data_IF_343061627610
#
_entry.id   IF_343061627610
#
_cell.length_a   1.000
_cell.length_b   1.000
_cell.length_c   1.000
_cell.angle_alpha   90.00
_cell.angle_beta   90.00
_cell.angle_gamma   90.00
#
_symmetry.space_group_name_H-M   'P 1'
#
loop_
_entity.id
_entity.type
_entity.pdbx_description
1 polymer ?
#
# COMPACT_ATOMS: atom_id res chain seq x y z
N UNK A 1 27.85 -2.51 14.29
CA UNK A 1 26.72 -1.90 14.23
C UNK A 1 25.42 -3.06 14.35
N UNK A 2 23.72 -2.59 14.85
CA UNK A 2 23.28 -3.83 15.17
C UNK A 2 22.91 -4.12 13.90
N UNK A 3 22.51 -4.79 13.28
CA UNK A 3 21.65 -5.63 12.36
C UNK A 3 20.13 -5.70 11.90
N UNK A 4 20.04 -4.25 11.44
CA UNK A 4 18.12 -4.12 11.50
C UNK A 4 17.69 -4.73 9.77
N UNK A 5 18.45 -5.53 9.38
CA UNK A 5 17.82 -6.04 8.25
C UNK A 5 16.99 -6.86 8.25
N UNK A 6 15.74 -6.98 8.06
CA UNK A 6 15.00 -8.47 7.20
C UNK A 6 15.33 -8.35 5.87
N UNK A 7 16.39 -9.59 5.42
CA UNK A 7 16.52 -9.90 4.06
C UNK A 7 15.60 -11.34 3.45
N UNK A 8 15.39 -10.93 2.05
CA UNK A 8 14.79 -11.50 1.78
C UNK A 8 15.13 -11.87 -0.10
N UNK A 9 14.67 -13.04 -0.81
CA UNK A 9 15.05 -13.20 -2.10
C UNK A 9 13.63 -13.39 -3.21
N UNK A 10 14.05 -12.87 -4.37
CA UNK A 10 12.93 -13.16 -5.52
C UNK A 10 12.64 -14.60 -5.68
N UNK A 11 11.26 -14.58 -6.11
CA UNK A 11 10.63 -16.30 -6.34
C UNK A 11 10.23 -16.84 -7.41
N UNK A 12 10.35 -17.95 -7.54
CA UNK A 12 9.60 -18.90 -8.49
C UNK A 12 8.48 -19.12 -8.43
N UNK A 13 7.31 -18.85 -8.97
CA UNK A 13 5.83 -19.48 -8.92
C UNK A 13 5.80 -21.23 -9.01
N UNK A 14 5.31 -21.75 -8.49
CA UNK A 14 4.87 -23.21 -8.84
C UNK A 14 3.36 -23.62 -8.76
N UNK A 15 2.78 -23.70 -9.78
CA UNK A 15 2.63 -24.43 -10.88
C UNK A 15 3.30 -22.47 -11.83
N UNK A 16 4.37 -22.21 -13.06
CA UNK A 16 4.26 -21.29 -13.34
C UNK A 16 2.98 -20.40 -13.75
N UNK A 17 3.05 -19.29 -13.55
CA UNK A 17 1.38 -18.45 -14.19
C UNK A 17 1.10 -17.95 -13.27
N UNK A 18 1.33 -18.93 -11.92
CA UNK A 18 0.17 -18.64 -10.27
C UNK A 18 0.51 -17.19 -9.73
N UNK A 19 -0.98 -16.91 -9.79
CA UNK A 19 -0.63 -14.95 -9.12
C UNK A 19 0.26 -14.13 -10.13
N UNK A 20 0.53 -14.51 -11.07
CA UNK A 20 0.98 -13.52 -11.79
C UNK A 20 1.62 -11.97 -11.15
N UNK A 21 0.51 -11.46 -11.83
CA UNK A 21 0.99 -9.87 -11.33
C UNK A 21 1.42 -9.57 -9.72
N UNK A 22 0.87 -10.12 -9.04
CA UNK A 22 2.07 -10.08 -7.62
C UNK A 22 3.28 -11.06 -7.97
N UNK A 23 3.52 -12.11 -8.17
CA UNK A 23 4.98 -12.79 -8.83
C UNK A 23 5.68 -11.30 -9.32
N UNK A 24 5.06 -10.54 -10.30
CA UNK A 24 6.17 -9.86 -10.87
C UNK A 24 6.14 -8.38 -9.86
N UNK A 25 5.18 -7.91 -9.37
CA UNK A 25 5.36 -7.38 -8.34
C UNK A 25 6.31 -8.13 -6.93
N UNK A 26 6.27 -8.56 -6.69
CA UNK A 26 7.63 -8.91 -5.58
C UNK A 26 8.82 -9.50 -6.26
N UNK A 27 8.92 -9.20 -7.40
CA UNK A 27 9.94 -9.43 -8.05
C UNK A 27 10.84 -8.29 -8.73
N UNK A 28 9.89 -7.31 -8.86
CA UNK A 28 10.38 -5.92 -9.31
C UNK A 28 10.86 -4.81 -8.98
N UNK A 29 10.27 -5.02 -7.44
CA UNK A 29 10.55 -3.27 -6.48
C UNK A 29 11.84 -3.31 -6.43
N UNK A 30 11.96 -1.82 -6.81
CA UNK A 30 13.33 -1.73 -6.24
C UNK A 30 13.70 -1.63 -4.73
N UNK A 31 14.76 -1.20 -4.16
CA UNK A 31 15.22 -1.02 -2.87
C UNK A 31 14.42 -0.18 -2.05
N UNK A 32 14.23 1.20 -2.68
CA UNK A 32 13.38 2.08 -2.24
C UNK A 32 11.99 1.52 -1.91
N UNK A 33 11.51 1.02 -2.99
CA UNK A 33 10.15 0.51 -3.44
C UNK A 33 9.89 -0.75 -2.14
N UNK A 34 10.98 -1.71 -1.98
CA UNK A 34 10.59 -2.40 -0.50
C UNK A 34 10.03 -1.78 0.42
N UNK A 35 10.15 0.03 0.89
CA UNK A 35 9.97 0.57 1.63
C UNK A 35 8.38 1.63 1.49
N UNK A 36 8.22 1.99 0.07
CA UNK A 36 7.36 2.78 -0.02
C UNK A 36 6.23 2.36 -0.57
N UNK A 37 6.46 0.88 -1.11
CA UNK A 37 5.07 0.21 -1.68
C UNK A 37 4.29 -0.66 -0.32
N UNK A 38 5.32 -0.58 0.83
CA UNK A 38 4.78 -1.45 2.08
C UNK A 38 2.87 -1.37 2.50
N UNK A 39 2.25 -0.39 1.27
CA UNK A 39 0.91 0.32 1.83
C UNK A 39 -0.09 -0.27 1.10
N UNK A 40 0.56 -0.92 0.11
CA UNK A 40 0.12 -1.88 -0.85
C UNK A 40 -0.86 -3.14 -0.60
N UNK A 41 -1.63 -3.67 -0.98
CA UNK A 41 -2.52 -4.81 -0.58
C UNK A 41 -1.87 -6.08 -1.01
N UNK A 42 -0.78 -6.34 -1.66
CA UNK A 42 0.85 -7.23 -2.25
C UNK A 42 1.29 -7.25 -1.17
N UNK A 43 1.70 -6.57 -0.09
CA UNK A 43 2.53 -6.58 1.14
C UNK A 43 2.39 -7.91 1.80
N UNK A 44 3.89 -7.91 2.41
CA UNK A 44 4.82 -7.67 2.61
C UNK A 44 5.87 -7.31 1.40
N UNK A 45 6.43 -6.42 1.31
CA UNK A 45 6.81 -6.09 0.25
C UNK A 45 8.47 -6.86 0.39
N UNK A 46 8.84 -7.70 1.01
CA UNK A 46 9.85 -8.80 1.48
C UNK A 46 9.08 -9.50 1.79
N UNK A 47 8.74 -11.08 1.51
CA UNK A 47 7.73 -11.91 0.88
C UNK A 47 7.91 -13.32 1.92
N UNK A 48 7.70 -13.33 2.52
CA UNK A 48 7.57 -14.38 3.12
C UNK A 48 7.05 -15.86 2.89
N UNK A 49 7.99 -17.06 2.63
CA UNK A 49 9.14 -17.48 3.30
C UNK A 49 10.76 -17.43 3.21
N UNK A 50 10.91 -16.15 2.33
CA UNK A 50 12.21 -15.57 2.25
C UNK A 50 13.19 -15.25 3.03
N UNK A 51 12.20 -14.67 4.53
CA UNK A 51 13.04 -14.08 5.35
C UNK A 51 13.82 -14.91 6.32
N UNK A 52 15.07 -14.16 5.82
CA UNK A 52 16.52 -14.11 6.91
C UNK A 52 16.49 -13.28 7.34
N UNK A 53 17.03 -12.86 9.07
CA UNK A 53 17.30 -11.59 9.87
C UNK A 53 18.21 -12.82 10.93
N UNK A 54 18.79 -11.88 11.94
CA UNK A 54 19.79 -12.27 13.17
C UNK A 54 18.27 -12.55 14.12
N UNK A 55 18.21 -13.65 15.12
CA UNK A 55 17.77 -13.85 15.96
C UNK A 55 17.41 -12.22 16.91
N UNK A 56 18.29 -11.36 17.12
CA UNK A 56 18.45 -10.42 17.83
C UNK A 56 17.42 -9.30 17.33
N UNK A 57 17.14 -9.29 15.97
CA UNK A 57 16.33 -8.43 15.45
C UNK A 57 14.77 -9.40 15.63
N UNK A 58 14.66 -10.22 15.28
CA UNK A 58 13.57 -11.59 15.41
C UNK A 58 12.91 -11.23 17.17
N UNK A 59 13.83 -10.76 18.07
CA UNK A 59 13.47 -10.75 19.16
C UNK A 59 13.18 -9.43 19.66
N UNK A 60 13.67 -8.47 19.01
CA UNK A 60 13.61 -7.09 19.19
C UNK A 60 12.15 -6.62 18.29
N UNK A 61 11.79 -6.91 17.53
CA UNK A 61 10.45 -6.83 16.18
C UNK A 61 9.49 -7.50 17.48
N UNK A 62 9.49 -8.47 18.16
CA UNK A 62 8.52 -9.30 19.05
C UNK A 62 8.06 -10.77 18.19
N UNK A 63 7.67 -11.46 18.73
CA UNK A 63 7.04 -12.80 18.45
C UNK A 63 6.18 -12.61 17.20
N UNK A 64 5.20 -13.62 16.53
CA UNK A 64 4.46 -13.58 15.85
C UNK A 64 3.06 -13.49 16.74
N UNK A 65 2.01 -12.66 16.10
CA UNK A 65 0.63 -12.80 16.81
C UNK A 65 0.29 -14.11 16.42
N UNK A 66 -0.52 -14.74 17.98
CA UNK A 66 -0.92 -16.38 17.81
C UNK A 66 -2.18 -16.57 17.87
N UNK A 67 -2.71 -15.20 17.24
CA UNK A 67 -4.32 -15.13 17.32
C UNK A 67 -5.24 -15.74 16.61
N UNK A 68 -4.39 -16.78 16.21
CA UNK A 68 -5.02 -18.23 14.82
C UNK A 68 -4.92 -17.80 13.68
N UNK A 69 -6.49 -18.40 12.92
CA UNK A 69 -7.10 -18.47 11.73
C UNK A 69 -7.40 -17.14 11.42
N UNK A 70 -6.97 -16.23 10.65
CA UNK A 70 -7.27 -15.32 9.83
C UNK A 70 -6.77 -14.13 10.07
N UNK A 71 -5.75 -13.78 11.27
CA UNK A 71 -4.85 -13.01 11.48
C UNK A 71 -3.66 -13.24 10.28
N UNK A 72 -3.15 -11.91 9.73
CA UNK A 72 -2.07 -11.83 8.70
C UNK A 72 -0.91 -11.36 9.87
N UNK A 73 -0.19 -12.87 10.25
CA UNK A 73 1.01 -12.64 11.45
C UNK A 73 2.04 -11.97 10.71
N UNK A 74 2.07 -12.06 9.34
CA UNK A 74 3.71 -11.55 8.87
C UNK A 74 3.41 -10.36 8.40
N UNK A 75 2.26 -9.56 7.72
CA UNK A 75 2.38 -8.30 8.04
C UNK A 75 2.51 -7.61 9.14
N UNK A 76 1.67 -7.74 10.18
CA UNK A 76 1.96 -7.41 11.41
C UNK A 76 2.86 -7.28 11.92
N UNK A 77 4.13 -8.87 12.12
CA UNK A 77 5.23 -8.48 11.99
C UNK A 77 6.19 -7.49 11.03
N UNK A 78 5.87 -7.35 9.83
CA UNK A 78 6.38 -6.62 8.82
C UNK A 78 6.41 -4.93 9.42
N UNK A 79 4.69 -4.47 9.85
CA UNK A 79 4.67 -3.43 10.16
C UNK A 79 5.07 -3.13 11.50
N UNK A 80 5.43 -3.98 12.58
CA UNK A 80 6.32 -3.51 13.53
C UNK A 80 7.88 -3.51 13.12
N UNK A 81 8.33 -4.22 12.54
CA UNK A 81 9.50 -4.21 12.38
C UNK A 81 10.09 -2.76 11.41
N UNK A 82 9.14 -2.53 10.56
CA UNK A 82 9.44 -0.86 10.09
C UNK A 82 9.29 0.22 10.77
N UNK A 83 8.34 -0.30 11.70
CA UNK A 83 7.97 0.79 12.87
C UNK A 83 9.21 1.47 13.59
N UNK A 84 9.90 0.13 13.77
CA UNK A 84 11.40 -0.16 14.80
C UNK A 84 12.36 0.32 14.01
N UNK A 85 12.33 0.89 12.86
CA UNK A 85 13.26 1.49 11.65
C UNK A 85 14.12 0.03 11.16
N UNK A 86 13.62 -0.89 11.10
CA UNK A 86 14.04 -1.90 10.30
C UNK A 86 13.70 -1.42 8.51
N UNK A 87 15.25 -1.95 7.90
CA UNK A 87 15.16 -2.35 6.80
C UNK A 87 15.06 -3.37 6.00
N UNK A 88 13.69 -3.34 5.06
CA UNK A 88 14.24 -4.66 3.93
C UNK A 88 15.38 -4.57 3.39
N UNK A 89 15.26 -5.31 3.06
CA UNK A 89 16.41 -5.82 1.83
C UNK A 89 15.90 -7.03 0.93
N UNK A 90 15.67 -7.11 -0.62
CA UNK A 90 15.62 -8.12 -0.92
C UNK A 90 16.81 -8.34 -2.04
N UNK A 91 17.27 -9.82 -2.36
CA UNK A 91 18.40 -10.18 -2.78
C UNK A 91 17.53 -10.33 -4.33
N UNK A 92 18.00 -9.80 -5.57
CA UNK A 92 17.33 -9.94 -6.68
C UNK A 92 17.63 -10.92 -7.96
N UNK A 93 17.64 -12.05 -6.82
CA UNK A 93 18.44 -13.89 -7.67
C UNK A 93 16.80 -14.57 -7.29
N UNK A 94 16.17 -15.32 -8.07
CA UNK A 94 15.29 -16.13 -8.00
C UNK A 94 15.64 -17.06 -6.68
N UNK A 95 15.79 -17.36 -5.59
CA UNK A 95 16.61 -18.31 -4.60
C UNK A 95 15.10 -19.29 -4.21
N UNK A 96 13.98 -18.80 -4.60
CA UNK A 96 12.85 -20.05 -3.18
C UNK A 96 11.72 -20.11 -4.71
N UNK A 97 11.47 -21.49 -4.49
CA UNK A 97 10.06 -22.45 -5.34
C UNK A 97 9.21 -21.69 -4.52
N UNK A 98 8.52 -20.68 -4.57
CA UNK A 98 6.95 -20.13 -3.91
C UNK A 98 6.02 -21.24 -4.29
N UNK A 99 5.50 -22.46 -4.00
CA UNK A 99 4.17 -23.16 -4.61
C UNK A 99 3.31 -22.61 -3.83
N UNK A 100 2.33 -22.40 -5.16
CA UNK A 100 0.86 -21.72 -4.90
C UNK A 100 -0.05 -23.28 -4.55
N UNK A 101 -0.65 -22.65 -3.75
CA UNK A 101 -1.75 -23.94 -3.03
C UNK A 101 -3.40 -23.56 -3.07
N UNK A 102 -4.48 -23.97 -3.58
CA UNK A 102 -5.91 -23.50 -3.13
C UNK A 102 -6.19 -23.44 -1.91
N UNK A 103 -5.86 -24.45 -1.17
CA UNK A 103 -6.02 -23.89 0.39
C UNK A 103 -5.11 -23.59 1.44
N UNK A 104 -4.33 -22.47 0.56
CA UNK A 104 -3.50 -21.30 1.43
C UNK A 104 -4.36 -20.84 2.75
N UNK A 105 -3.42 -20.88 3.81
CA UNK A 105 -4.31 -19.83 4.97
C UNK A 105 -4.20 -18.58 5.20
N UNK A 106 -3.72 -18.12 3.83
CA UNK A 106 -3.72 -16.80 3.33
C UNK A 106 -5.61 -16.24 2.65
N UNK A 107 -5.91 -17.54 2.67
CA UNK A 107 -7.80 -17.23 2.12
C UNK A 107 -8.48 -17.34 3.47
N UNK A 108 -8.34 -17.16 4.47
CA UNK A 108 -8.67 -16.86 6.00
C UNK A 108 -9.16 -15.60 6.22
N UNK A 109 -7.74 -15.22 5.94
CA UNK A 109 -7.35 -13.45 6.04
C UNK A 109 -8.66 -12.71 5.20
N UNK A 110 -9.38 -12.35 6.06
CA UNK A 110 -10.31 -11.02 5.22
C UNK A 110 -9.84 -9.71 4.21
N UNK A 111 -10.41 -9.82 3.39
CA UNK A 111 -9.77 -8.20 2.87
C UNK A 111 -9.90 -6.88 3.39
N UNK A 112 -11.22 -7.17 4.59
CA UNK A 112 -11.54 -5.87 5.50
C UNK A 112 -10.19 -6.21 6.84
N UNK A 113 -9.89 -6.93 6.76
CA UNK A 113 -8.61 -7.13 8.30
C UNK A 113 -7.55 -6.51 7.05
N UNK A 114 -7.07 -6.82 6.26
CA UNK A 114 -5.84 -6.36 5.60
C UNK A 114 -6.01 -4.76 4.98
N UNK A 115 -7.51 -4.22 5.03
CA UNK A 115 -7.53 -3.04 4.06
C UNK A 115 -7.67 -1.87 5.55
N UNK A 116 -7.91 -2.77 6.67
CA UNK A 116 -8.40 -1.54 8.13
C UNK A 116 -6.50 -1.62 8.40
N UNK A 117 -5.42 -2.26 8.21
CA UNK A 117 -3.96 -2.81 8.82
C UNK A 117 -3.27 -1.80 7.79
N UNK A 118 -3.60 -1.71 7.00
CA UNK A 118 -2.75 -1.22 5.53
C UNK A 118 -3.67 0.40 6.14
N UNK A 119 -4.85 1.19 6.05
CA UNK A 119 -5.20 2.18 6.29
C UNK A 119 -4.48 3.04 7.61
N UNK A 120 -4.68 2.15 8.78
CA UNK A 120 -3.82 2.50 10.11
C UNK A 120 -2.19 2.56 9.89
N UNK A 121 -1.85 1.91 9.17
CA UNK A 121 -0.72 1.87 8.95
C UNK A 121 -0.05 2.99 7.86
N UNK A 122 -0.87 3.54 7.02
CA UNK A 122 -0.82 4.63 6.36
C UNK A 122 -0.73 5.74 6.91
N UNK A 123 -1.82 5.91 7.83
CA UNK A 123 -2.14 6.89 8.75
C UNK A 123 -0.76 7.41 9.54
N UNK A 124 -0.83 6.26 10.23
CA UNK A 124 0.59 6.40 11.13
C UNK A 124 1.46 6.67 10.24
N UNK A 125 2.30 6.25 9.29
CA UNK A 125 3.39 6.35 8.80
C UNK A 125 3.57 7.50 7.82
N UNK A 126 2.37 7.65 6.96
CA UNK A 126 2.88 8.94 5.64
C UNK A 126 1.75 10.40 6.11
N UNK A 127 0.50 9.58 6.33
CA UNK A 127 -0.38 11.08 6.57
C UNK A 127 -0.36 11.85 7.99
N UNK A 128 0.31 10.92 8.77
CA UNK A 128 0.98 11.84 9.70
C UNK A 128 1.63 12.79 9.78
N UNK A 129 2.44 13.14 8.63
CA UNK A 129 3.74 13.93 8.20
C UNK A 129 3.44 14.88 7.27
N UNK A 130 1.89 14.69 6.68
CA UNK A 130 1.17 15.78 6.02
C UNK A 130 0.43 16.20 6.64
N UNK A 131 0.06 17.78 5.94
CA UNK A 131 -1.14 18.36 6.58
C UNK A 131 -2.24 18.21 5.71
N UNK A 132 -1.57 18.09 4.40
CA UNK A 132 -2.69 18.03 3.61
C UNK A 132 -2.42 16.70 2.11
N UNK A 133 -3.31 16.61 1.56
CA UNK A 133 -3.14 15.51 0.54
C UNK A 133 -4.35 15.79 -0.62
N UNK A 134 -3.97 15.12 -1.61
CA UNK A 134 -5.21 14.77 -2.58
C UNK A 134 -5.29 13.03 -2.80
N UNK A 135 -6.00 12.75 -3.09
CA UNK A 135 -6.47 11.14 -3.44
C UNK A 135 -7.03 10.69 -4.83
N UNK A 136 -5.69 10.09 -5.67
CA UNK A 136 -6.01 10.29 -6.99
C UNK A 136 -6.61 8.82 -7.46
N UNK A 137 -7.80 8.80 -7.73
CA UNK A 137 -8.67 7.90 -7.84
C UNK A 137 -10.06 8.36 -7.36
N UNK A 138 -10.76 9.17 -7.71
CA UNK A 138 -12.21 9.69 -7.49
C UNK A 138 -13.31 8.64 -7.71
N UNK A 139 -13.18 7.16 -7.96
CA UNK A 139 -14.29 6.06 -7.85
C UNK A 139 -13.99 5.62 -6.45
N UNK A 140 -14.55 4.09 -6.83
CA UNK A 140 -14.60 3.44 -5.99
C UNK A 140 -13.81 3.07 -4.40
N UNK A 141 -12.35 2.80 -5.10
CA UNK A 141 -11.44 2.54 -4.07
C UNK A 141 -10.73 4.22 -3.68
N UNK A 142 -10.74 4.96 -3.97
CA UNK A 142 -10.24 6.36 -3.72
C UNK A 142 -11.50 6.72 -2.60
N UNK A 143 -12.58 6.52 -2.66
CA UNK A 143 -13.93 7.05 -1.78
C UNK A 143 -13.76 5.87 -0.74
N UNK A 144 -13.78 4.79 -0.90
CA UNK A 144 -13.45 3.91 0.23
C UNK A 144 -12.46 4.10 1.19
N UNK A 145 -11.03 4.56 1.12
CA UNK A 145 -10.36 4.92 1.13
C UNK A 145 -10.29 6.06 2.17
N UNK A 146 -10.72 7.13 1.85
CA UNK A 146 -11.49 8.70 2.30
C UNK A 146 -12.07 8.30 2.96
N UNK A 147 -13.37 7.50 3.29
CA UNK A 147 -14.58 6.86 4.57
C UNK A 147 -13.83 5.90 5.77
N UNK A 148 -12.70 5.22 5.05
CA UNK A 148 -11.70 4.80 6.00
C UNK A 148 -11.02 5.26 7.31
N UNK A 149 -10.71 6.79 6.72
CA UNK A 149 -9.78 7.38 7.66
C UNK A 149 -10.80 8.18 9.07
N UNK A 150 -9.32 8.48 9.81
CA UNK A 150 -10.08 9.42 10.83
C UNK A 150 -10.03 10.26 10.27
N UNK A 151 -11.38 11.39 11.28
CA UNK A 151 -11.62 11.76 10.92
C UNK A 151 -10.50 13.43 10.59
N UNK A 152 -9.77 13.10 11.47
CA UNK A 152 -8.11 13.76 11.25
C UNK A 152 -8.08 14.03 9.86
N UNK A 153 -7.60 12.84 8.92
CA UNK A 153 -7.11 12.92 7.71
C UNK A 153 -7.89 12.63 6.94
N UNK A 154 -8.97 12.51 6.59
CA UNK A 154 -10.42 13.24 5.85
C UNK A 154 -10.51 14.64 5.73
N UNK A 155 -10.43 15.39 7.08
CA UNK A 155 -9.80 17.28 7.04
C UNK A 155 -8.61 17.58 5.95
N UNK A 156 -8.21 16.63 5.90
CA UNK A 156 -6.45 16.90 4.94
C UNK A 156 -6.21 16.79 3.47
N UNK A 157 -8.07 15.89 3.58
CA UNK A 157 -8.04 15.86 2.03
C UNK A 157 -8.54 16.81 1.13
N UNK A 158 -7.33 17.96 0.49
CA UNK A 158 -7.89 18.98 -0.46
C UNK A 158 -8.96 18.51 -1.89
N UNK A 159 -8.55 16.92 -2.30
CA UNK A 159 -9.35 16.85 -3.81
C UNK A 159 -9.03 15.53 -3.42
N UNK A 160 -9.99 14.86 -4.54
CA UNK A 160 -10.15 13.45 -5.53
C UNK A 160 -9.27 13.88 -6.80
N UNK A 161 -8.64 13.71 -7.32
CA UNK A 161 -8.36 13.54 -8.65
C UNK A 161 -8.39 12.17 -9.79
N UNK A 162 -8.65 12.57 -10.65
CA UNK A 162 -8.73 11.17 -12.15
C UNK A 162 -8.18 12.38 -13.06
N UNK A 163 -8.35 10.70 -14.33
CA UNK A 163 -8.11 11.20 -15.54
C UNK A 163 -9.60 11.00 -16.33
N UNK A 164 -10.48 10.23 -15.75
CA UNK A 164 -11.93 9.72 -16.29
C UNK A 164 -12.72 11.22 -16.06
N UNK A 165 -13.34 11.64 -16.88
CA UNK A 165 -14.24 12.87 -17.26
C UNK A 165 -15.50 12.75 -16.82
N UNK A 166 -16.05 11.45 -16.80
CA UNK A 166 -17.27 11.49 -16.29
C UNK A 166 -17.10 11.86 -14.72
N UNK A 167 -15.91 11.38 -13.96
CA UNK A 167 -15.79 11.53 -12.69
C UNK A 167 -15.48 13.11 -12.65
N UNK A 168 -14.41 14.08 -13.26
CA UNK A 168 -14.34 15.16 -13.18
C UNK A 168 -15.54 16.34 -13.54
N UNK A 169 -16.75 15.78 -14.17
CA UNK A 169 -18.24 16.59 -14.40
C UNK A 169 -18.50 16.74 -13.12
N UNK A 170 -18.58 15.31 -12.53
CA UNK A 170 -19.29 15.58 -10.86
C UNK A 170 -19.07 16.64 -10.29
N UNK A 171 -17.29 17.39 -10.38
CA UNK A 171 -17.31 18.31 -9.83
C UNK A 171 -16.96 18.40 -8.28
N UNK A 172 -17.62 17.33 -7.65
CA UNK A 172 -17.01 17.37 -6.20
C UNK A 172 -17.96 15.70 -5.81
N UNK A 173 -17.12 15.31 -4.32
CA UNK A 173 -17.85 13.95 -3.84
C UNK A 173 -18.32 14.32 -2.38
N UNK A 174 -19.64 14.60 -2.07
CA UNK A 174 -20.04 14.48 -0.47
C UNK A 174 -20.30 13.34 -0.29
N UNK A 175 -19.57 13.09 1.31
CA UNK A 175 -19.89 11.87 1.87
C UNK A 175 -20.71 11.64 2.49
N UNK A 176 -22.03 10.95 1.80
CA UNK A 176 -23.44 11.15 2.34
C UNK A 176 -23.46 10.67 4.00
N UNK A 177 -22.80 9.47 4.08
CA UNK A 177 -23.11 8.24 5.45
C UNK A 177 -21.96 9.36 6.79
N UNK A 178 -21.81 10.03 6.36
CA UNK A 178 -20.79 11.46 7.47
C UNK A 178 -21.88 11.97 8.53
N UNK A 179 -21.75 11.79 9.92
CA UNK A 179 -22.30 12.47 10.71
C UNK A 179 -21.84 13.86 10.81
N UNK A 180 -20.96 14.66 10.23
CA UNK A 180 -20.83 15.83 10.66
C UNK A 180 -22.04 16.90 9.30
N UNK A 181 -22.05 17.98 9.71
CA UNK A 181 -23.16 18.65 9.15
C UNK A 181 -22.40 20.57 9.32
N UNK A 182 -22.20 20.47 8.10
CA UNK A 182 -22.61 20.17 6.44
C UNK A 182 -21.57 19.15 6.18
N UNK A 183 -22.28 17.88 5.39
CA UNK A 183 -21.35 16.93 5.08
C UNK A 183 -20.21 17.15 4.43
N UNK A 184 -19.23 16.42 4.51
CA UNK A 184 -17.84 16.68 3.93
C UNK A 184 -18.13 16.56 2.53
N UNK A 185 -17.48 17.96 1.86
CA UNK A 185 -17.98 17.53 0.09
C UNK A 185 -16.37 17.98 0.04
N UNK A 186 -15.94 17.27 -0.95
CA UNK A 186 -14.36 17.11 -1.26
C UNK A 186 -14.22 17.39 -3.06
N UNK A 187 -14.03 18.35 -3.33
CA UNK A 187 -13.31 18.53 -4.71
C UNK A 187 -13.41 17.17 -5.79
N UNK A 188 -13.44 17.42 -6.80
CA UNK A 188 -12.75 16.10 -7.96
C UNK A 188 -12.41 16.74 -9.10
N UNK A 189 -10.83 16.77 -9.14
CA UNK A 189 -10.08 17.79 -10.14
C UNK A 189 -9.78 17.04 -11.07
N UNK A 190 -9.78 17.19 -12.65
CA UNK A 190 -7.90 16.72 -13.52
C UNK A 190 -7.01 16.82 -13.07
N UNK A 191 -6.74 15.73 -12.98
CA UNK A 191 -5.39 15.16 -12.73
C UNK A 191 -4.16 15.83 -12.60
N UNK A 192 -4.06 17.13 -13.57
CA UNK A 192 -2.97 17.96 -14.26
C UNK A 192 -3.61 19.28 -13.52
N UNK A 193 -4.33 19.29 -12.79
CA UNK A 193 -5.04 20.57 -12.07
C UNK A 193 -4.83 19.84 -10.02
N UNK A 194 -4.58 18.94 -10.01
CA UNK A 194 -4.42 18.23 -8.61
C UNK A 194 -2.55 19.04 -8.38
N UNK A 195 -2.81 19.17 -7.01
CA UNK A 195 -1.86 19.31 -5.79
C UNK A 195 -1.47 18.29 -5.13
N UNK A 196 -0.01 18.04 -5.28
CA UNK A 196 0.39 17.28 -4.23
C UNK A 196 0.72 17.96 -2.65
N UNK A 197 1.27 16.58 -1.45
CA UNK A 197 1.14 15.25 -1.96
C UNK A 197 0.29 13.71 -2.61
N UNK A 198 0.38 13.17 -2.95
CA UNK A 198 -0.64 12.18 -3.37
C UNK A 198 -0.84 10.94 -2.77
N UNK A 199 -1.92 10.11 -2.46
CA UNK A 199 -2.22 8.92 -2.47
C UNK A 199 -2.74 8.34 -3.21
N UNK A 200 -1.92 7.38 -3.95
CA UNK A 200 -2.64 6.88 -5.87
C UNK A 200 -3.29 5.19 -5.54
N UNK A 201 -4.61 5.72 -5.00
CA UNK A 201 -5.47 4.51 -5.40
C UNK A 201 -5.75 3.71 -6.19
N UNK A 202 -4.84 4.21 -7.53
CA UNK A 202 -4.80 3.32 -8.97
C UNK A 202 -4.28 1.87 -9.30
N UNK A 203 -5.37 0.93 -9.55
CA UNK A 203 -4.42 -0.19 -9.56
C UNK A 203 -2.98 -0.11 -10.63
N UNK A 204 -2.26 -0.59 -9.72
CA UNK A 204 -0.86 -0.89 -10.80
C UNK A 204 -1.30 -1.73 -11.74
N UNK A 205 -0.24 -1.88 -12.85
CA UNK A 205 -0.32 -2.68 -14.03
C UNK A 205 -1.81 -2.40 -14.62
N UNK A 206 -2.52 -2.40 -14.41
CA UNK A 206 -3.89 -2.38 -14.75
C UNK A 206 -4.35 -0.46 -16.20
N UNK A 207 -3.36 0.53 -15.99
CA UNK A 207 -3.30 1.27 -16.69
C UNK A 207 -2.41 1.49 -18.28
N UNK A 208 -1.78 0.22 -18.56
CA UNK A 208 -1.19 -0.03 -19.49
C UNK A 208 0.34 1.02 -19.40
N UNK A 209 0.23 1.34 -18.81
CA UNK A 209 1.62 2.66 -18.45
C UNK A 209 0.77 3.82 -18.44
N UNK A 210 -0.10 4.19 -18.54
CA UNK A 210 -1.14 5.66 -18.72
C UNK A 210 -0.47 6.46 -17.24
N UNK A 211 -0.42 5.41 -15.87
CA UNK A 211 -0.62 6.09 -14.65
C UNK A 211 0.71 6.52 -14.98
N UNK A 212 2.11 5.82 -14.76
CA UNK A 212 3.49 5.84 -15.03
C UNK A 212 3.66 7.11 -15.67
N UNK A 213 3.04 7.32 -17.21
CA UNK A 213 3.29 8.26 -17.56
C UNK A 213 2.93 9.75 -17.25
N UNK A 214 1.81 9.57 -16.91
CA UNK A 214 1.36 10.72 -16.11
C UNK A 214 1.81 10.82 -14.94
N UNK A 215 2.43 10.55 -14.02
CA UNK A 215 3.36 10.70 -12.64
C UNK A 215 4.93 11.24 -13.48
N UNK A 216 5.22 10.66 -14.28
CA UNK A 216 6.35 11.53 -15.03
C UNK A 216 5.97 12.74 -15.85
N UNK A 217 5.23 12.88 -16.28
CA UNK A 217 5.27 14.16 -16.95
C UNK A 217 4.54 15.27 -15.72
N UNK A 218 4.38 15.07 -14.36
CA UNK A 218 4.06 15.80 -13.22
C UNK A 218 5.54 15.60 -12.68
N UNK A 219 6.36 15.07 -13.34
CA UNK A 219 7.47 14.78 -12.55
C UNK A 219 7.44 14.67 -10.89
N UNK A 220 6.75 13.67 -10.62
CA UNK A 220 6.66 12.94 -9.30
C UNK A 220 7.13 12.12 -8.82
N UNK A 221 8.18 12.27 -7.32
CA UNK A 221 8.94 11.29 -6.44
C UNK A 221 8.41 10.29 -5.84
N UNK A 222 8.01 9.14 -6.07
CA UNK A 222 7.52 8.08 -5.08
C UNK A 222 8.19 7.68 -3.99
N UNK A 223 7.30 8.26 -2.46
CA UNK A 223 7.82 7.99 -1.38
C UNK A 223 8.22 9.54 -1.04
N UNK A 224 8.57 10.64 -1.68
CA UNK A 224 8.09 12.06 -1.50
C UNK A 224 6.84 12.84 -1.72
N UNK A 225 6.62 12.17 -3.01
CA UNK A 225 5.25 13.51 -3.61
C UNK A 225 3.98 12.61 -3.57
N UNK A 226 3.68 11.20 -3.83
CA UNK A 226 3.35 10.32 -3.60
C UNK A 226 3.43 8.93 -3.07
N UNK A 227 2.41 8.15 -2.43
CA UNK A 227 2.52 6.91 -2.01
C UNK A 227 1.53 6.05 -2.53
N UNK A 228 2.01 4.64 -2.92
CA UNK A 228 0.32 3.57 -3.87
C UNK A 228 -0.35 3.31 -2.39
N UNK A 229 -1.52 3.21 -2.80
CA UNK A 229 -2.58 2.44 -1.95
C UNK A 229 -3.42 1.79 -2.74
N UNK A 230 -3.19 0.71 -3.47
CA UNK A 230 -3.64 -0.19 -4.55
C UNK A 230 -3.99 -1.91 -3.89
#
# INVERSE_FOLDING_TARGET
SMLTELIGCGVQRLPEGSTERYARWINSLTRDQLLTQAYTSHGPTVVMPTWFCSRKLFMKVGLFDEGGKGVPEDLLFFYQFLRQGGSPLRLDQRLLVYRYHEAAATHSVTESTIWKLRVDFLQERVLSQWENFTIWNAGKQGRKLYRSLSLINQKKVKAFCDVDENKIQKRFYTYEESKERPKPTVPVLHYKEATGPFIICVKLDMTGGVLEENLNALQLREGTDYYHFN
#
